data_IF_945871623451
#
_entry.id   IF_945871623451
#
_cell.length_a   1.000
_cell.length_b   1.000
_cell.length_c   1.000
_cell.angle_alpha   90.00
_cell.angle_beta   90.00
_cell.angle_gamma   90.00
#
_symmetry.space_group_name_H-M   'P 1'
#
loop_
_entity.id
_entity.type
_entity.pdbx_description
1 polymer ?
#
# COMPACT_ATOMS: atom_id res chain seq x y z
N UNK A 1 -14.75 8.93 2.19
CA UNK A 1 -13.82 9.58 1.72
C UNK A 1 -12.94 9.33 2.83
N UNK A 2 -11.83 8.49 2.53
CA UNK A 2 -9.80 8.50 3.23
C UNK A 2 -9.67 9.61 3.76
N UNK A 3 -9.53 10.04 5.22
CA UNK A 3 -9.43 11.04 5.58
C UNK A 3 -7.84 10.57 6.26
N UNK A 4 -6.91 11.07 5.58
CA UNK A 4 -5.69 11.04 5.63
C UNK A 4 -4.36 11.95 6.41
N UNK A 5 -3.77 11.83 7.54
CA UNK A 5 -2.85 13.09 8.10
C UNK A 5 -1.99 13.10 6.69
N UNK A 6 -0.93 13.87 6.89
CA UNK A 6 0.39 14.13 6.36
C UNK A 6 1.24 12.67 6.53
N UNK A 7 1.51 12.37 7.99
CA UNK A 7 2.08 11.60 8.31
C UNK A 7 1.35 10.15 7.88
N UNK A 8 0.16 9.77 7.70
CA UNK A 8 -0.05 8.59 7.17
C UNK A 8 -0.11 8.44 5.79
N UNK A 9 0.02 9.88 5.32
CA UNK A 9 0.37 9.60 3.59
C UNK A 9 1.98 9.56 3.34
N UNK A 10 2.73 9.93 3.97
CA UNK A 10 4.01 9.68 3.89
C UNK A 10 4.39 8.76 4.18
N UNK A 11 4.22 8.16 5.21
CA UNK A 11 4.28 6.24 5.57
C UNK A 11 3.68 5.54 4.54
N UNK A 12 2.28 5.88 3.61
CA UNK A 12 1.82 5.38 2.97
C UNK A 12 3.08 5.19 1.38
N UNK A 13 3.06 6.30 1.50
CA UNK A 13 4.04 6.34 -0.06
C UNK A 13 5.25 6.23 0.18
N UNK A 14 5.79 5.69 1.22
CA UNK A 14 6.71 4.84 1.54
C UNK A 14 6.80 3.44 1.00
N UNK A 15 5.94 3.02 1.88
CA UNK A 15 5.12 1.35 1.22
C UNK A 15 5.14 1.37 0.33
N UNK A 16 4.33 1.83 -0.25
CA UNK A 16 4.18 1.54 -1.80
C UNK A 16 5.27 1.58 -2.74
N UNK A 17 6.61 2.26 -2.04
CA UNK A 17 7.23 2.56 -3.01
C UNK A 17 8.18 1.20 -3.10
N UNK A 18 8.48 0.71 -1.87
CA UNK A 18 8.92 -0.30 -1.25
C UNK A 18 8.03 -1.75 -1.95
N UNK A 19 6.73 -1.89 -2.42
CA UNK A 19 6.22 -2.99 -2.77
C UNK A 19 6.57 -3.07 -4.36
N UNK A 20 6.89 -1.01 -4.82
CA UNK A 20 6.86 -1.41 -6.55
C UNK A 20 8.08 -2.15 -6.69
N UNK A 21 9.34 -1.11 -5.85
CA UNK A 21 10.12 -2.10 -5.89
C UNK A 21 10.41 -3.56 -5.90
N UNK A 22 9.92 -4.13 -4.98
CA UNK A 22 9.71 -5.62 -4.84
C UNK A 22 9.20 -6.05 -5.88
N UNK A 23 7.90 -6.09 -6.35
CA UNK A 23 6.93 -5.97 -7.80
C UNK A 23 8.15 -6.32 -8.95
N UNK A 24 9.14 -5.17 -9.40
CA UNK A 24 9.83 -5.24 -10.57
C UNK A 24 10.82 -6.10 -9.92
N UNK A 25 11.34 -6.44 -8.80
CA UNK A 25 12.22 -7.63 -8.23
C UNK A 25 12.13 -8.54 -8.66
N UNK A 26 10.71 -9.11 -8.18
CA UNK A 26 9.80 -10.43 -8.43
C UNK A 26 10.23 -10.94 -10.23
N UNK A 27 9.44 -9.21 -10.87
CA UNK A 27 9.28 -9.55 -12.27
C UNK A 27 10.49 -9.92 -13.25
N UNK A 28 11.81 -9.67 -12.85
CA UNK A 28 12.83 -9.85 -13.00
C UNK A 28 13.70 -11.13 -12.82
N UNK A 29 12.87 -11.97 -12.05
CA UNK A 29 12.96 -13.21 -11.51
C UNK A 29 12.39 -14.69 -11.67
N UNK A 30 11.23 -13.76 -12.06
CA UNK A 30 9.99 -15.34 -12.42
C UNK A 30 9.17 -14.98 -13.52
N UNK A 31 9.71 -15.11 -14.67
CA UNK A 31 8.63 -14.36 -15.77
C UNK A 31 7.06 -15.10 -15.62
N UNK A 32 6.84 -16.25 -15.22
CA UNK A 32 5.57 -16.65 -15.09
C UNK A 32 4.33 -16.10 -14.28
N UNK A 33 4.72 -15.46 -13.28
CA UNK A 33 4.23 -14.59 -12.43
C UNK A 33 3.80 -13.12 -12.66
N UNK A 34 4.04 -12.79 -13.90
CA UNK A 34 4.05 -11.65 -14.54
C UNK A 34 2.77 -11.13 -14.81
N UNK A 35 1.68 -11.60 -15.19
CA UNK A 35 0.13 -11.34 -15.04
C UNK A 35 -0.52 -11.09 -13.73
N UNK A 36 0.34 -11.75 -12.89
CA UNK A 36 -0.41 -11.10 -11.08
C UNK A 36 0.61 -9.73 -10.53
N UNK A 37 1.87 -9.97 -10.81
CA UNK A 37 2.92 -8.86 -10.48
C UNK A 37 2.00 -7.59 -11.55
N UNK A 38 1.73 -7.72 -12.57
CA UNK A 38 1.20 -6.36 -13.21
C UNK A 38 0.55 -5.91 -12.68
N UNK A 39 -1.01 -6.59 -12.94
CA UNK A 39 -2.31 -6.05 -11.85
C UNK A 39 -1.41 -5.40 -10.91
N UNK A 40 -0.59 -6.47 -9.32
CA UNK A 40 -0.03 -5.36 -8.29
C UNK A 40 0.40 -4.18 -8.71
N UNK A 41 1.29 -4.25 -9.46
CA UNK A 41 2.32 -2.84 -9.84
C UNK A 41 1.13 -1.53 -10.70
N UNK A 42 -0.05 -1.97 -11.66
CA UNK A 42 -1.03 -1.34 -11.53
C UNK A 42 -1.82 -0.32 -10.56
N UNK A 43 -2.44 -1.64 -9.72
CA UNK A 43 -3.18 -1.29 -8.33
C UNK A 43 -2.26 -0.18 -7.38
N UNK A 44 -0.94 -0.66 -7.24
CA UNK A 44 0.53 0.24 -6.58
C UNK A 44 0.34 1.38 -7.20
N UNK A 45 0.39 1.86 -8.17
CA UNK A 45 0.58 2.67 -9.38
C UNK A 45 -0.97 3.47 -9.13
N UNK A 46 -2.13 2.98 -8.97
CA UNK A 46 -3.38 4.22 -8.74
C UNK A 46 -3.53 4.69 -7.34
N UNK A 47 -3.10 3.75 -6.44
CA UNK A 47 -2.74 4.21 -5.16
C UNK A 47 -2.26 5.33 -5.23
N UNK A 48 -0.33 5.34 -5.61
CA UNK A 48 0.64 6.68 -5.71
C UNK A 48 -0.53 7.77 -5.94
N UNK A 49 -0.62 7.66 -7.01
CA UNK A 49 -1.97 8.68 -7.94
C UNK A 49 -2.81 9.25 -6.95
N UNK A 50 -3.56 8.39 -6.64
CA UNK A 50 -4.71 8.92 -5.28
C UNK A 50 -4.21 9.16 -3.95
N UNK A 51 -3.04 8.58 -3.74
CA UNK A 51 -2.30 9.36 -2.04
C UNK A 51 -1.93 11.15 -2.75
N UNK A 52 -1.30 11.39 -4.07
CA UNK A 52 -1.17 12.74 -4.35
C UNK A 52 -2.50 13.50 -4.53
N UNK A 53 -3.76 12.74 -5.24
CA UNK A 53 -5.03 13.43 -5.24
C UNK A 53 -5.65 13.43 -3.58
N UNK A 54 -5.36 14.76 -2.64
CA UNK A 54 -6.19 14.58 -1.44
C UNK A 54 -7.68 14.00 -1.53
N UNK A 55 -8.50 13.79 -2.62
CA UNK A 55 -9.87 13.74 -2.57
C UNK A 55 -10.31 12.44 -3.59
N UNK A 56 -9.42 11.81 -3.53
CA UNK A 56 -9.62 9.89 -4.56
C UNK A 56 -10.16 9.37 -3.66
N UNK A 57 -11.39 8.59 -4.46
CA UNK A 57 -11.94 7.57 -3.64
C UNK A 57 -10.78 6.62 -4.15
N UNK A 58 -10.77 5.13 -2.91
CA UNK A 58 -9.97 4.22 -3.14
C UNK A 58 -10.85 3.06 -3.27
N UNK A 59 -10.61 2.08 -4.28
CA UNK A 59 -11.85 1.05 -4.70
C UNK A 59 -11.42 -0.05 -3.12
N UNK A 60 -12.17 -0.92 -3.51
CA UNK A 60 -12.35 -2.07 -2.66
C UNK A 60 -11.08 -2.95 -2.99
N UNK A 61 -10.43 -3.31 -4.04
CA UNK A 61 -9.11 -4.29 -4.90
C UNK A 61 -7.85 -3.28 -4.42
N UNK A 62 -8.06 -1.46 -4.21
CA UNK A 62 -6.82 -1.26 -3.02
C UNK A 62 -7.33 -1.26 -1.90
N UNK A 63 -8.13 -1.11 -1.28
CA UNK A 63 -8.22 -1.01 0.31
C UNK A 63 -7.29 -2.50 0.73
N UNK A 64 -8.06 -3.76 0.02
CA UNK A 64 -7.40 -4.83 0.10
C UNK A 64 -6.03 -5.18 -0.10
N UNK A 65 -5.37 -4.53 -0.92
CA UNK A 65 -3.95 -4.94 -1.42
C UNK A 65 -3.54 -3.68 0.17
N UNK A 66 -3.59 -2.42 0.06
CA UNK A 66 -3.17 -1.65 1.29
C UNK A 66 -3.28 -2.60 2.92
N UNK A 67 -4.36 -3.55 3.21
CA UNK A 67 -4.57 -3.74 4.00
C UNK A 67 -3.90 -4.72 3.98
N UNK A 68 -3.31 -5.59 3.43
CA UNK A 68 -2.47 -6.74 3.24
C UNK A 68 -0.74 -6.21 3.41
N UNK A 69 -0.90 -5.26 2.99
CA UNK A 69 0.99 -4.52 3.08
C UNK A 69 0.94 -3.98 4.49
N UNK A 70 0.00 -3.27 4.76
CA UNK A 70 0.01 -2.72 6.29
C UNK A 70 -0.05 -4.20 7.92
N UNK A 71 -0.60 -4.81 7.13
CA UNK A 71 -0.78 -5.98 8.07
C UNK A 71 0.45 -6.48 8.25
N UNK A 72 1.37 -7.04 6.85
CA UNK A 72 2.38 -8.00 6.61
C UNK A 72 3.84 -6.92 7.57
N UNK A 73 3.59 -5.52 7.61
CA UNK A 73 4.45 -4.58 7.89
C UNK A 73 4.09 -4.71 9.62
N UNK A 74 3.25 -4.15 9.99
CA UNK A 74 2.72 -4.62 11.40
C UNK A 74 3.15 -5.97 11.92
N UNK A 75 2.97 -7.11 11.50
CA UNK A 75 4.10 -8.49 12.04
C UNK A 75 5.14 -7.92 12.05
N UNK A 76 5.84 -7.37 10.69
CA UNK A 76 7.32 -7.20 10.80
C UNK A 76 8.34 -6.37 11.63
N UNK A 77 7.35 -5.58 12.40
CA UNK A 77 7.88 -4.82 13.17
C UNK A 77 8.08 -4.86 14.72
N UNK A 78 8.71 -5.73 15.06
CA UNK A 78 8.66 -6.26 16.58
C UNK A 78 9.07 -5.35 17.62
N UNK A 79 8.86 -4.03 17.74
CA UNK A 79 9.22 -2.96 18.43
C UNK A 79 9.02 -1.97 18.19
N UNK A 80 8.01 -0.63 17.52
CA UNK A 80 8.23 0.45 17.47
C UNK A 80 6.70 1.41 16.84
N UNK A 81 5.97 1.74 17.44
CA UNK A 81 4.89 2.46 16.99
C UNK A 81 4.06 1.71 15.86
N UNK A 82 3.30 0.71 16.26
CA UNK A 82 1.96 0.48 15.03
C UNK A 82 0.85 1.22 15.43
N UNK A 83 1.15 2.41 15.95
CA UNK A 83 -0.11 3.54 16.14
C UNK A 83 -0.86 4.00 14.57
N UNK A 84 0.73 4.25 13.92
CA UNK A 84 -0.37 4.92 12.44
C UNK A 84 -0.35 4.00 11.45
N UNK A 85 -0.24 2.49 11.50
CA UNK A 85 -0.52 1.65 10.60
C UNK A 85 -1.53 1.30 11.02
N UNK A 86 -1.58 0.77 12.00
CA UNK A 86 -3.44 0.62 13.00
C UNK A 86 -4.48 1.59 12.83
N UNK A 87 -3.76 3.15 12.52
CA UNK A 87 -4.62 4.32 12.58
C UNK A 87 -4.90 4.31 11.09
N UNK A 88 -4.47 4.00 10.19
CA UNK A 88 -4.73 4.01 8.29
C UNK A 88 -5.73 2.58 8.63
N UNK A 89 -5.40 1.13 8.57
CA UNK A 89 -5.93 0.69 8.99
C UNK A 89 -7.80 0.45 9.32
N UNK A 90 -7.60 1.24 10.33
CA UNK A 90 -8.53 1.58 10.86
C UNK A 90 -9.79 2.68 10.25
N UNK A 91 -8.96 3.24 9.03
CA UNK A 91 -9.59 4.37 8.43
C UNK A 91 -10.03 4.17 7.52
N UNK A 92 -9.52 2.84 6.83
CA UNK A 92 -9.66 2.13 5.35
C UNK A 92 -10.96 1.23 5.59
N UNK A 93 -11.20 0.61 7.06
CA UNK A 93 -11.95 0.03 7.46
C UNK A 93 -13.43 0.43 7.95
N UNK A 94 -13.49 1.81 7.87
CA UNK A 94 -14.96 2.73 8.38
C UNK A 94 -15.27 3.05 6.82
#
# INVERSE_FOLDING_TARGET
MLHLTLEEMNMLSEQLEKEKARLHQQYSQQPIEQSNADQQLHIVSQLQKKLKDLKANVTEEEKEMLTCLLQDEIEQIHGHSPGVYESILNKLNQ
#
